data_IF_087742114357
#
_entry.id   IF_087742114357
#
_cell.length_a   1.000
_cell.length_b   1.000
_cell.length_c   1.000
_cell.angle_alpha   90.00
_cell.angle_beta   90.00
_cell.angle_gamma   90.00
#
_symmetry.space_group_name_H-M   'P 1'
#
loop_
_entity.id
_entity.type
_entity.pdbx_description
1 polymer ?
#
# COMPACT_ATOMS: atom_id res chain seq x y z
N UNK A 1 -22.49 11.22 -33.27
CA UNK A 1 -23.43 11.44 -31.99
C UNK A 1 -23.41 10.15 -31.28
N UNK A 2 -24.15 8.97 -32.39
CA UNK A 2 -24.67 7.86 -31.75
C UNK A 2 -23.52 6.68 -30.98
N UNK A 3 -22.68 6.99 -30.90
CA UNK A 3 -21.93 5.77 -30.52
C UNK A 3 -21.08 6.47 -29.64
N UNK A 4 -21.07 7.47 -28.80
CA UNK A 4 -21.15 7.93 -27.39
C UNK A 4 -22.63 7.87 -26.86
N UNK A 5 -23.81 8.10 -27.34
CA UNK A 5 -25.16 7.52 -26.80
C UNK A 5 -25.10 5.81 -26.28
N UNK A 6 -25.06 5.05 -27.57
CA UNK A 6 -24.40 3.77 -27.09
C UNK A 6 -23.59 3.06 -26.02
N UNK A 7 -22.54 3.58 -25.91
CA UNK A 7 -21.65 3.90 -25.08
C UNK A 7 -22.37 4.24 -23.52
N UNK A 8 -22.56 4.80 -23.48
CA UNK A 8 -23.32 5.22 -22.32
C UNK A 8 -24.67 4.85 -22.13
N UNK A 9 -25.13 3.82 -22.60
CA UNK A 9 -26.23 3.36 -22.27
C UNK A 9 -25.59 1.94 -21.98
N UNK A 10 -24.86 1.16 -22.94
CA UNK A 10 -24.07 0.16 -22.26
C UNK A 10 -23.34 0.07 -20.48
N UNK A 11 -23.09 0.80 -20.59
CA UNK A 11 -22.06 1.28 -19.01
C UNK A 11 -23.31 1.88 -18.32
N UNK A 12 -24.23 2.55 -18.77
CA UNK A 12 -25.45 2.31 -17.06
C UNK A 12 -26.31 1.00 -17.23
N UNK A 13 -26.48 -0.04 -18.29
CA UNK A 13 -26.76 -1.09 -17.86
C UNK A 13 -25.59 -1.97 -17.23
N UNK A 14 -24.30 -2.21 -16.93
CA UNK A 14 -23.22 -2.61 -16.61
C UNK A 14 -23.77 -2.44 -15.20
N UNK A 15 -23.75 -0.94 -14.86
CA UNK A 15 -23.39 -0.33 -13.27
C UNK A 15 -24.95 -1.34 -12.32
N UNK A 16 -25.80 -1.74 -13.46
CA UNK A 16 -27.00 -2.62 -12.35
C UNK A 16 -26.97 -4.19 -12.76
N UNK A 17 -26.35 -4.59 -13.59
CA UNK A 17 -26.07 -5.72 -13.78
C UNK A 17 -24.80 -6.76 -13.20
N UNK A 18 -23.52 -5.79 -12.59
CA UNK A 18 -22.41 -6.16 -12.30
C UNK A 18 -21.38 -6.49 -13.46
N UNK A 19 -22.20 -6.42 -14.90
CA UNK A 19 -21.40 -6.55 -16.16
C UNK A 19 -20.21 -6.10 -16.50
N UNK A 20 -19.06 -5.58 -16.32
CA UNK A 20 -18.01 -4.93 -16.62
C UNK A 20 -17.61 -4.79 -18.00
N UNK A 21 -18.04 -3.81 -19.22
CA UNK A 21 -18.04 -3.65 -20.46
C UNK A 21 -16.23 -4.35 -20.88
N UNK A 22 -16.53 -4.95 -22.23
CA UNK A 22 -14.92 -5.78 -22.03
C UNK A 22 -14.06 -4.56 -22.92
N UNK A 23 -14.28 -3.46 -23.13
CA UNK A 23 -13.12 -2.27 -23.57
C UNK A 23 -13.07 -1.76 -22.27
N UNK A 24 -13.62 -1.98 -21.30
CA UNK A 24 -12.75 -1.46 -19.69
C UNK A 24 -11.64 -2.32 -19.58
N UNK A 25 -11.41 -3.71 -19.76
CA UNK A 25 -10.36 -4.33 -19.60
C UNK A 25 -9.24 -3.74 -19.96
N UNK A 26 -8.12 -3.58 -19.47
CA UNK A 26 -6.76 -2.83 -19.69
C UNK A 26 -6.14 -3.88 -19.94
N UNK A 27 -5.44 -4.48 -21.33
CA UNK A 27 -4.65 -5.02 -21.71
C UNK A 27 -3.39 -5.04 -20.83
N UNK A 28 -2.31 -3.93 -20.22
CA UNK A 28 -1.44 -3.67 -19.32
C UNK A 28 -2.25 -4.16 -18.44
N UNK A 29 -1.73 -5.15 -17.44
CA UNK A 29 -2.28 -5.45 -16.00
C UNK A 29 -1.54 -4.06 -14.98
N UNK A 30 -0.33 -3.29 -15.23
CA UNK A 30 0.73 -1.91 -14.56
C UNK A 30 -0.37 -1.10 -14.56
N UNK A 31 -0.97 -0.83 -15.93
CA UNK A 31 -1.76 0.69 -16.43
C UNK A 31 -3.08 0.26 -15.57
N UNK A 32 -3.78 -1.17 -15.11
CA UNK A 32 -4.88 -1.81 -14.36
C UNK A 32 -4.56 -1.36 -12.94
N UNK A 33 -3.47 -1.75 -12.26
CA UNK A 33 -2.40 -1.49 -10.88
C UNK A 33 -2.54 0.21 -10.78
N UNK A 34 -2.19 0.70 -11.43
CA UNK A 34 -2.06 2.26 -11.43
C UNK A 34 -3.50 3.49 -11.36
N UNK A 35 -4.41 2.64 -12.32
CA UNK A 35 -5.94 3.22 -12.27
C UNK A 35 -6.44 2.90 -10.71
N UNK A 36 -6.09 1.04 -10.12
CA UNK A 36 -6.45 0.59 -9.13
C UNK A 36 -5.75 1.80 -7.83
N UNK A 37 -4.63 2.27 -7.89
CA UNK A 37 -4.01 3.13 -6.93
C UNK A 37 -4.50 4.19 -6.91
N UNK A 38 -4.68 5.00 -8.02
CA UNK A 38 -5.14 6.20 -8.08
C UNK A 38 -7.26 6.20 -7.23
N UNK A 39 -7.51 5.41 -7.57
CA UNK A 39 -8.94 5.16 -7.21
C UNK A 39 -9.08 5.09 -6.21
N UNK A 40 -8.46 4.52 -4.96
CA UNK A 40 -8.34 3.61 -3.38
C UNK A 40 -7.11 4.19 -2.69
N UNK A 41 -7.19 5.27 -3.04
CA UNK A 41 -5.83 6.64 -2.12
C UNK A 41 -6.44 7.15 -1.28
N UNK A 42 -5.54 6.77 -0.19
CA UNK A 42 -6.04 6.77 1.41
C UNK A 42 -4.64 8.04 1.95
N UNK A 43 -5.41 9.18 2.22
CA UNK A 43 -4.55 10.16 2.81
C UNK A 43 -3.57 9.69 4.03
N UNK A 44 -2.37 9.69 4.09
CA UNK A 44 -1.40 9.37 4.84
C UNK A 44 -0.68 7.82 4.87
N UNK A 45 -1.90 7.06 3.70
CA UNK A 45 -1.17 5.75 3.43
C UNK A 45 -0.48 5.93 2.20
N UNK A 46 0.57 5.15 2.08
CA UNK A 46 1.49 5.42 1.34
C UNK A 46 1.68 4.22 0.49
N UNK A 47 1.31 2.65 1.51
CA UNK A 47 1.29 1.10 0.94
C UNK A 47 0.98 0.47 -0.13
N UNK A 48 -0.26 1.16 -0.65
CA UNK A 48 -0.67 1.37 -1.97
C UNK A 48 0.05 0.97 -2.76
N UNK A 49 0.47 2.48 -2.86
CA UNK A 49 1.09 3.44 -4.04
C UNK A 49 2.73 3.02 -4.21
N UNK A 50 3.44 2.40 -2.88
CA UNK A 50 4.58 1.77 -2.93
C UNK A 50 4.99 0.25 -3.30
N UNK A 51 3.57 -0.53 -3.01
CA UNK A 51 3.41 -2.12 -3.50
C UNK A 51 3.47 -2.04 -4.76
N UNK A 52 2.64 -1.16 -6.02
CA UNK A 52 2.72 -0.86 -7.31
C UNK A 52 4.32 -0.75 -7.51
N UNK A 53 4.69 0.39 -7.24
CA UNK A 53 6.65 0.68 -7.34
C UNK A 53 7.14 -0.05 -6.91
N UNK A 54 7.04 -1.03 -6.02
CA UNK A 54 8.03 -2.64 -5.75
C UNK A 54 7.54 -3.41 -7.23
N UNK A 55 6.27 -3.67 -7.34
CA UNK A 55 5.51 -4.44 -8.41
C UNK A 55 6.25 -4.25 -9.80
N UNK A 56 6.30 -2.65 -10.37
CA UNK A 56 6.61 -2.34 -11.58
C UNK A 56 8.16 -2.99 -11.69
N UNK A 57 8.97 -2.21 -10.70
CA UNK A 57 10.50 -2.65 -10.31
C UNK A 57 10.88 -4.18 -10.18
N UNK A 58 10.18 -5.11 -9.88
CA UNK A 58 10.03 -6.56 -9.59
C UNK A 58 9.98 -7.03 -11.05
N UNK A 59 8.99 -6.53 -11.83
CA UNK A 59 8.28 -6.47 -13.53
C UNK A 59 9.89 -6.47 -14.42
N UNK A 60 10.22 -5.28 -14.17
CA UNK A 60 11.18 -4.54 -14.93
C UNK A 60 10.84 -4.20 -16.05
N UNK A 61 9.69 -4.39 -16.94
CA UNK A 61 9.17 -4.44 -17.83
C UNK A 61 7.62 -3.46 -17.97
N UNK A 62 8.01 -2.37 -19.06
CA UNK A 62 6.17 -1.37 -19.17
C UNK A 62 5.01 -2.19 -19.80
N UNK A 63 4.93 -3.33 -20.03
CA UNK A 63 4.04 -4.52 -20.21
C UNK A 63 4.06 -5.87 -19.66
N UNK A 64 3.04 -6.38 -19.19
CA UNK A 64 2.40 -7.55 -18.21
C UNK A 64 1.11 -7.56 -18.91
N UNK A 65 0.42 -8.69 -18.96
CA UNK A 65 -0.50 -9.21 -19.29
C UNK A 65 -1.10 -10.31 -17.96
N UNK A 66 -2.86 -9.26 -17.89
CA UNK A 66 -3.44 -10.38 -16.77
C UNK A 66 -3.01 -11.72 -16.78
N UNK A 67 -3.00 -12.42 -18.12
CA UNK A 67 -2.88 -13.76 -18.12
C UNK A 67 -1.37 -14.34 -17.30
N UNK A 68 -0.16 -13.93 -17.22
CA UNK A 68 1.14 -13.53 -17.13
C UNK A 68 0.83 -13.73 -15.30
N UNK A 69 -0.14 -13.19 -14.96
CA UNK A 69 -0.19 -13.15 -13.15
C UNK A 69 -1.00 -14.26 -12.74
N UNK A 70 0.08 -15.38 -13.09
CA UNK A 70 -0.09 -16.45 -12.05
C UNK A 70 0.67 -16.94 -10.70
N UNK A 71 -0.29 -17.90 -10.26
CA UNK A 71 0.42 -18.36 -8.49
C UNK A 71 2.22 -18.26 -8.75
N UNK A 72 2.76 -18.55 -9.72
CA UNK A 72 4.09 -18.64 -9.62
C UNK A 72 4.77 -17.44 -9.54
N UNK A 73 4.29 -16.51 -10.55
CA UNK A 73 4.41 -14.84 -10.57
C UNK A 73 4.10 -14.05 -8.89
N UNK A 74 3.30 -14.74 -8.90
CA UNK A 74 3.02 -13.89 -6.89
C UNK A 74 4.06 -14.65 -6.07
N UNK A 75 4.22 -16.20 -6.06
CA UNK A 75 5.06 -16.50 -5.43
C UNK A 75 6.70 -15.28 -5.48
N UNK A 76 7.23 -15.46 -6.79
CA UNK A 76 8.47 -14.73 -6.80
C UNK A 76 8.23 -13.32 -6.37
N UNK A 77 7.42 -12.60 -6.90
CA UNK A 77 7.24 -11.15 -6.28
C UNK A 77 7.22 -11.26 -4.83
N UNK A 78 6.43 -12.49 -3.81
CA UNK A 78 6.57 -12.44 -2.68
C UNK A 78 8.02 -12.56 -2.33
N UNK A 79 8.93 -13.15 -2.75
CA UNK A 79 10.02 -13.38 -2.19
C UNK A 79 10.50 -12.49 -2.76
N UNK A 80 10.85 -11.71 -3.96
CA UNK A 80 11.69 -10.50 -3.44
C UNK A 80 11.15 -9.31 -3.16
N UNK A 81 10.37 -9.25 -2.72
CA UNK A 81 9.13 -8.75 -1.36
C UNK A 81 10.34 -8.83 -0.08
N UNK A 82 10.51 -10.37 0.15
CA UNK A 82 10.95 -10.55 1.45
C UNK A 82 12.96 -10.29 1.41
N UNK A 83 13.46 -10.11 0.35
CA UNK A 83 14.81 -10.47 -0.41
C UNK A 83 14.99 -9.14 -0.02
N UNK A 84 14.49 -7.88 -0.87
CA UNK A 84 14.62 -6.66 -0.88
C UNK A 84 14.30 -5.59 0.22
N UNK A 85 13.40 -5.73 1.18
CA UNK A 85 12.18 -5.43 2.65
C UNK A 85 12.53 -5.90 3.15
N UNK A 86 12.53 -4.95 4.30
CA UNK A 86 12.49 -5.45 5.99
C UNK A 86 11.53 -5.06 7.26
N UNK A 87 11.07 -6.18 8.19
CA UNK A 87 10.13 -5.76 8.69
C UNK A 87 8.89 -6.41 8.68
N UNK A 88 7.55 -5.22 8.78
CA UNK A 88 6.59 -5.52 8.18
C UNK A 88 6.50 -4.80 6.76
N UNK A 89 7.18 -4.85 6.29
CA UNK A 89 7.35 -3.58 5.13
C UNK A 89 6.41 -4.41 3.87
N UNK A 90 7.37 -5.66 3.88
CA UNK A 90 6.95 -6.98 2.98
C UNK A 90 5.59 -7.11 2.37
N UNK A 91 5.26 -7.56 3.97
CA UNK A 91 3.47 -8.37 4.54
C UNK A 91 2.67 -7.38 4.17
N UNK A 92 3.08 -5.51 4.44
CA UNK A 92 2.20 -4.63 4.21
C UNK A 92 1.98 -4.41 2.72
N UNK A 93 3.28 -4.43 2.13
CA UNK A 93 3.10 -4.70 0.31
C UNK A 93 2.51 -5.67 -0.55
N UNK A 94 2.77 -6.87 -0.19
CA UNK A 94 2.30 -7.94 -0.35
C UNK A 94 0.89 -7.89 -0.40
N UNK A 95 0.25 -7.80 1.02
CA UNK A 95 -1.37 -7.69 1.25
C UNK A 95 -1.89 -6.68 0.55
N UNK A 96 -1.34 -5.32 0.35
CA UNK A 96 -1.81 -4.24 -1.18
C UNK A 96 -1.92 -4.63 -2.23
N UNK A 97 -1.22 -6.06 -2.82
CA UNK A 97 -1.04 -6.67 -3.84
C UNK A 97 -2.10 -7.34 -4.13
N UNK A 98 -2.36 -8.47 -3.06
CA UNK A 98 -2.84 -9.49 -2.78
C UNK A 98 -4.84 -8.23 -3.29
N UNK A 99 -4.92 -7.60 -2.48
CA UNK A 99 -6.17 -6.49 -2.44
C UNK A 99 -6.35 -6.05 -4.07
N UNK A 100 -5.22 -5.66 -5.30
CA UNK A 100 -5.41 -5.50 -6.33
C UNK A 100 -5.92 -6.58 -7.15
N UNK A 101 -5.20 -7.58 -7.26
CA UNK A 101 -5.59 -9.04 -7.54
C UNK A 101 -7.03 -8.95 -7.64
N UNK A 102 -7.42 -9.25 -6.15
CA UNK A 102 -9.29 -9.10 -5.80
C UNK A 102 -10.10 -8.27 -6.70
N UNK A 103 -9.60 -7.06 -6.66
CA UNK A 103 -10.09 -6.20 -7.37
C UNK A 103 -10.18 -6.44 -8.80
N UNK A 104 -9.22 -6.99 -9.65
CA UNK A 104 -8.97 -7.55 -11.00
C UNK A 104 -9.85 -8.43 -10.92
N UNK A 105 -10.08 -9.71 -10.19
CA UNK A 105 -10.86 -10.64 -10.25
C UNK A 105 -12.01 -10.05 -10.06
N UNK A 106 -12.89 -9.54 -9.40
CA UNK A 106 -13.98 -9.02 -9.35
C UNK A 106 -14.42 -8.12 -11.19
N UNK A 107 -13.80 -7.82 -11.16
CA UNK A 107 -13.63 -7.05 -12.80
C UNK A 107 -12.87 -8.20 -13.93
N UNK A 108 -13.19 -9.59 -13.52
CA UNK A 108 -13.15 -10.64 -14.84
C UNK A 108 -11.75 -10.54 -14.80
N UNK A 109 -10.74 -10.07 -14.65
CA UNK A 109 -9.03 -10.28 -15.14
C UNK A 109 -9.34 -11.84 -14.89
N UNK A 110 -9.52 -12.68 -13.84
CA UNK A 110 -8.80 -13.76 -12.93
C UNK A 110 -9.92 -14.63 -12.88
N UNK A 111 -10.12 -15.90 -13.08
CA UNK A 111 -11.34 -16.64 -12.70
C UNK A 111 -10.98 -17.05 -11.12
N UNK A 112 -9.78 -17.17 -10.24
CA UNK A 112 -9.76 -17.48 -9.11
C UNK A 112 -8.51 -16.62 -9.17
N UNK A 113 -8.39 -16.27 -7.99
CA UNK A 113 -7.30 -15.42 -7.41
C UNK A 113 -6.25 -15.88 -7.51
N UNK A 114 -5.08 -15.61 -8.36
CA UNK A 114 -3.60 -16.23 -8.04
C UNK A 114 -2.84 -16.44 -6.96
N UNK A 115 -3.23 -15.13 -6.31
CA UNK A 115 -2.40 -15.33 -4.26
C UNK A 115 -3.37 -15.51 -3.91
N UNK A 116 -4.22 -16.39 -3.83
CA UNK A 116 -5.05 -17.10 -2.36
C UNK A 116 -4.55 -17.92 -1.64
N UNK A 117 -3.77 -18.72 -2.57
CA UNK A 117 -3.18 -19.67 -1.26
C UNK A 117 -1.70 -18.71 -0.57
N UNK A 118 -1.56 -17.61 -0.74
CA UNK A 118 -0.40 -16.72 -0.57
C UNK A 118 -0.45 -16.27 0.91
N UNK A 119 0.18 -16.67 2.00
CA UNK A 119 -0.06 -15.52 3.29
C UNK A 119 1.06 -14.19 2.88
N UNK A 120 0.76 -13.42 3.65
CA UNK A 120 1.14 -11.85 3.58
C UNK A 120 2.94 -12.09 4.65
N UNK A 121 3.80 -12.86 4.69
CA UNK A 121 4.93 -12.67 5.65
C UNK A 121 5.78 -11.38 5.89
N UNK A 122 5.48 -11.23 6.78
CA UNK A 122 6.97 -10.02 6.68
C UNK A 122 8.25 -10.76 7.66
N UNK A 123 9.21 -10.00 7.46
CA UNK A 123 10.84 -10.49 7.60
C UNK A 123 11.24 -9.78 9.31
N UNK A 124 11.38 -11.05 10.26
CA UNK A 124 11.85 -10.39 11.29
C UNK A 124 13.01 -9.32 11.54
N UNK A 125 12.63 -8.22 11.75
CA UNK A 125 13.22 -6.87 12.34
C UNK A 125 14.45 -7.04 13.04
N UNK A 126 15.74 -7.40 12.99
CA UNK A 126 16.68 -7.66 13.79
C UNK A 126 16.89 -6.60 14.73
N UNK A 127 16.51 -5.14 14.47
CA UNK A 127 17.01 -3.93 15.07
C UNK A 127 15.39 -3.44 15.77
N UNK A 128 15.00 -4.04 17.07
CA UNK A 128 14.10 -3.39 17.79
C UNK A 128 14.19 -1.80 17.94
N UNK A 129 13.70 -0.84 18.34
CA UNK A 129 13.88 0.82 18.46
C UNK A 129 14.05 1.04 19.60
N UNK A 130 15.19 1.27 20.25
CA UNK A 130 15.87 1.38 21.49
C UNK A 130 15.36 2.66 22.11
N UNK A 131 14.87 1.64 23.85
CA UNK A 131 14.27 2.62 24.61
C UNK A 131 14.28 3.72 25.47
N UNK A 132 14.09 5.02 25.18
CA UNK A 132 14.64 5.89 26.15
C UNK A 132 14.80 5.63 27.81
N UNK A 133 15.48 5.01 28.39
CA UNK A 133 15.86 4.75 29.96
C UNK A 133 15.85 6.31 30.51
N UNK A 134 15.60 5.78 31.89
CA UNK A 134 15.54 6.99 32.97
C UNK A 134 16.32 7.89 32.58
N UNK A 135 17.72 7.27 33.06
CA UNK A 135 18.43 8.45 33.11
C UNK A 135 19.02 8.90 31.32
N UNK A 136 18.92 8.78 30.78
CA UNK A 136 18.94 8.94 29.27
C UNK A 136 17.83 10.15 28.44
N UNK A 137 16.76 10.02 29.13
CA UNK A 137 15.52 11.03 29.06
C UNK A 137 16.14 12.39 30.28
N UNK A 138 16.49 12.43 31.21
CA UNK A 138 16.37 13.13 32.09
C UNK A 138 17.91 14.07 31.47
N UNK A 139 19.42 13.34 30.75
CA UNK A 139 19.83 14.16 30.47
C UNK A 139 19.74 15.11 28.85
N UNK A 140 18.57 14.35 28.17
CA UNK A 140 17.86 14.77 27.15
C UNK A 140 17.34 16.51 27.40
N UNK A 141 16.40 16.31 29.14
CA UNK A 141 15.93 17.44 29.81
C UNK A 141 16.88 18.50 29.69
N UNK A 142 17.90 17.90 30.55
CA UNK A 142 19.16 19.04 30.87
C UNK A 142 19.93 19.18 29.56
N UNK A 143 19.73 19.11 28.38
CA UNK A 143 20.14 18.91 27.34
C UNK A 143 20.18 20.80 26.69
N UNK A 144 20.85 21.71 26.37
CA UNK A 144 20.65 22.85 26.28
C UNK A 144 20.02 22.81 24.44
N UNK A 145 18.52 23.52 24.79
CA UNK A 145 17.66 23.21 23.58
C UNK A 145 16.91 24.91 22.83
N UNK A 146 17.55 25.03 21.76
CA UNK A 146 17.72 26.46 21.22
C UNK A 146 15.65 26.89 21.05
N UNK A 147 14.64 25.63 20.98
CA UNK A 147 13.49 25.53 20.38
C UNK A 147 12.51 25.27 21.99
N UNK A 148 12.68 26.24 22.24
CA UNK A 148 11.93 26.41 23.98
C UNK A 148 10.35 25.33 23.96
N UNK A 149 9.42 25.26 22.49
CA UNK A 149 8.29 24.82 22.60
C UNK A 149 8.47 23.54 22.08
N UNK A 150 9.73 23.14 21.82
CA UNK A 150 9.85 21.48 21.41
C UNK A 150 10.45 21.00 22.47
N UNK A 151 11.36 21.61 23.32
CA UNK A 151 11.83 20.97 24.81
C UNK A 151 10.45 21.09 25.61
N UNK A 152 9.55 21.72 25.87
CA UNK A 152 8.45 21.47 26.28
C UNK A 152 7.17 20.39 25.87
N UNK A 153 7.17 20.18 24.74
CA UNK A 153 6.31 19.44 23.85
C UNK A 153 7.00 17.96 24.36
N UNK A 154 8.18 17.76 23.73
CA UNK A 154 8.81 16.49 24.31
C UNK A 154 8.53 16.06 25.80
N UNK A 155 8.65 16.68 26.59
CA UNK A 155 8.74 16.86 28.57
C UNK A 155 6.96 16.43 28.65
N UNK A 156 6.32 17.22 27.80
CA UNK A 156 4.57 16.96 27.68
C UNK A 156 4.37 15.49 27.47
N UNK A 157 5.15 15.15 26.04
CA UNK A 157 4.80 13.32 25.50
C UNK A 157 5.14 12.46 26.76
N UNK A 158 6.52 12.91 26.97
CA UNK A 158 6.99 11.84 28.46
C UNK A 158 5.86 11.85 29.14
N UNK A 159 5.45 12.81 29.92
CA UNK A 159 4.41 12.82 31.02
C UNK A 159 3.06 12.09 30.64
N UNK A 160 2.42 12.63 29.45
CA UNK A 160 0.99 12.30 29.22
C UNK A 160 1.02 10.92 28.53
N UNK A 161 2.40 10.27 27.42
CA UNK A 161 2.51 9.33 26.57
C UNK A 161 1.44 9.50 25.23
N UNK A 162 1.16 10.68 24.83
CA UNK A 162 0.59 11.08 23.74
C UNK A 162 1.68 11.07 22.61
N UNK A 163 0.91 10.98 21.57
CA UNK A 163 1.71 10.95 20.46
C UNK A 163 2.17 12.33 20.08
N UNK A 164 3.38 12.61 19.16
CA UNK A 164 3.34 13.68 18.53
C UNK A 164 2.47 14.87 17.64
N UNK A 165 1.82 13.78 16.96
CA UNK A 165 0.50 13.93 15.78
C UNK A 165 -0.34 14.65 17.11
N UNK A 166 -0.86 13.87 18.17
CA UNK A 166 -1.64 14.27 19.04
C UNK A 166 -1.59 15.59 19.97
N UNK A 167 -0.03 15.73 20.17
CA UNK A 167 0.65 16.79 21.04
C UNK A 167 0.97 18.30 20.04
N UNK A 168 1.18 18.63 18.93
CA UNK A 168 0.93 19.10 18.06
C UNK A 168 0.26 20.03 17.63
N UNK A 169 -1.39 19.38 17.19
CA UNK A 169 -2.34 20.57 17.17
C UNK A 169 -2.54 21.31 18.83
N UNK A 170 -2.29 20.74 19.79
CA UNK A 170 -2.52 21.54 21.25
C UNK A 170 -2.54 23.05 21.37
N UNK A 171 -2.86 23.87 21.71
CA UNK A 171 -3.25 25.41 21.76
C UNK A 171 -2.39 25.61 22.96
#
# INVERSE_FOLDING_TARGET
MEAKRSQMILDRLAISSGYIPQHKIKNNFLDYYADFVKLNQRKGNRHLSQSQNSFKKFIGKEYISAIEINEHLCERFRSYLLENLNGETPANYFSRFKRVLEGAGKEGYFKSSPAAGFASKSKSNKKVKDILEADEYKKLINTPCLNFELKKAFVFSLYTGFRWADVKPLK
#
